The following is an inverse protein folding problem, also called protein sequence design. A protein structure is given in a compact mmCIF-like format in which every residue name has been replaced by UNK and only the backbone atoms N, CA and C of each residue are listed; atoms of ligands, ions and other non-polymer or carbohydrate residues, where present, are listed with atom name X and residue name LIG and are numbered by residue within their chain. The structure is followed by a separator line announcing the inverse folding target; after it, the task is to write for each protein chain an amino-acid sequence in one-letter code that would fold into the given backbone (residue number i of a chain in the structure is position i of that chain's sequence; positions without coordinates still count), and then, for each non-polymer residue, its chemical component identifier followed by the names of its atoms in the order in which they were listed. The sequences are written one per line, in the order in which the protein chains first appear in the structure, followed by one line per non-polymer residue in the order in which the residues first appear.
data_IF_378778121632
#
_entry.id   IF_378778121632
#
_cell.length_a   1.000
_cell.length_b   1.000
_cell.length_c   1.000
_cell.angle_alpha   90.00
_cell.angle_beta   90.00
_cell.angle_gamma   90.00
#
_symmetry.space_group_name_H-M   'P 1'
#
loop_
_entity.id
_entity.type
_entity.pdbx_description
1 polymer ?
#
# COMPACT_ATOMS: atom_id res chain seq x y z
N UNK A 1 -7.92 -12.53 16.92
CA UNK A 1 -7.70 -13.74 15.04
C UNK A 1 -6.71 -12.76 13.96
N UNK A 2 -5.48 -13.96 13.39
CA UNK A 2 -4.78 -13.19 12.40
C UNK A 2 -5.34 -13.11 11.33
N UNK A 3 -4.99 -11.71 11.03
CA UNK A 3 -6.18 -11.33 10.03
C UNK A 3 -5.21 -11.86 8.71
N UNK A 4 -6.16 -12.37 7.55
CA UNK A 4 -5.11 -12.93 6.48
C UNK A 4 -5.04 -11.49 5.48
N UNK A 5 -3.88 -11.19 4.89
CA UNK A 5 -3.49 -10.02 4.21
C UNK A 5 -3.68 -10.24 2.72
N UNK A 6 -3.79 -11.53 2.77
CA UNK A 6 -4.16 -12.15 1.38
C UNK A 6 -5.66 -12.51 1.33
N UNK A 7 -5.95 -12.43 -0.19
CA UNK A 7 -7.60 -12.95 -0.78
C UNK A 7 -7.71 -12.86 -2.52
N UNK A 8 -8.32 -14.31 -2.44
CA UNK A 8 -8.68 -14.25 -4.08
C UNK A 8 -9.16 -13.30 -4.85
N UNK A 9 -7.99 -12.62 -5.88
CA UNK A 9 -8.77 -11.69 -7.09
C UNK A 9 -9.45 -12.47 -7.55
N UNK A 10 -10.41 -12.60 -7.85
CA UNK A 10 -11.56 -13.05 -8.89
C UNK A 10 -11.31 -12.10 -10.41
N UNK A 11 -11.45 -13.15 -11.29
CA UNK A 11 -11.24 -12.74 -12.63
C UNK A 11 -12.61 -12.26 -13.75
N UNK A 12 -12.28 -11.38 -14.00
CA UNK A 12 -14.04 -11.06 -14.50
C UNK A 12 -13.44 -10.83 -15.88
N UNK A 13 -12.55 -11.20 -16.79
CA UNK A 13 -12.05 -11.27 -17.58
C UNK A 13 -12.79 -10.25 -19.13
N UNK A 14 -12.78 -8.38 -18.46
CA UNK A 14 -12.59 -7.31 -19.26
C UNK A 14 -14.80 -7.22 -19.34
N UNK A 15 -15.42 -8.38 -18.10
CA UNK A 15 -16.88 -8.20 -18.26
C UNK A 15 -17.74 -7.30 -17.25
N UNK A 16 -18.28 -6.67 -17.40
CA UNK A 16 -18.89 -6.03 -16.36
C UNK A 16 -20.13 -7.09 -15.72
N UNK A 17 -20.84 -6.78 -14.43
CA UNK A 17 -22.07 -7.49 -13.88
C UNK A 17 -23.24 -7.96 -14.88
N UNK A 18 -23.52 -7.78 -15.96
CA UNK A 18 -24.62 -8.32 -16.88
C UNK A 18 -23.44 -8.96 -17.69
N UNK A 19 -22.53 -9.57 -17.33
CA UNK A 19 -21.63 -10.55 -18.44
C UNK A 19 -21.59 -10.29 -20.12
N UNK A 20 -21.20 -8.66 -20.12
CA UNK A 20 -21.10 -8.40 -21.53
C UNK A 20 -19.75 -7.67 -21.44
N UNK A 21 -18.57 -8.23 -22.48
CA UNK A 21 -17.15 -7.67 -22.87
C UNK A 21 -17.50 -5.84 -23.10
N UNK A 22 -17.05 -5.07 -21.40
CA UNK A 22 -16.63 -3.75 -21.96
C UNK A 22 -15.58 -3.75 -21.83
N UNK A 23 -14.49 -4.19 -21.58
CA UNK A 23 -12.80 -3.87 -21.68
C UNK A 23 -12.44 -4.77 -22.63
N UNK A 24 -11.82 -4.38 -24.08
CA UNK A 24 -10.70 -5.41 -24.83
C UNK A 24 -9.62 -5.80 -24.40
N UNK A 25 -9.22 -6.86 -24.96
CA UNK A 25 -7.80 -7.26 -24.27
C UNK A 25 -7.50 -7.78 -23.11
N UNK A 26 -8.75 -7.91 -22.04
CA UNK A 26 -8.58 -8.66 -21.10
C UNK A 26 -9.17 -10.21 -20.79
N UNK A 27 -7.85 -10.99 -20.35
CA UNK A 27 -8.53 -12.31 -20.55
C UNK A 27 -7.17 -13.80 -19.61
N UNK A 28 -7.52 -14.30 -19.69
CA UNK A 28 -5.98 -15.59 -19.74
C UNK A 28 -5.58 -15.04 -18.39
N UNK A 29 -5.26 -14.39 -17.51
CA UNK A 29 -3.88 -14.04 -16.82
C UNK A 29 -4.24 -15.18 -15.58
N UNK A 30 -2.32 -15.46 -15.01
CA UNK A 30 -2.85 -16.76 -14.34
C UNK A 30 -3.33 -16.31 -12.63
N UNK A 31 -3.76 -17.18 -11.83
CA UNK A 31 -4.20 -16.67 -10.71
C UNK A 31 -3.24 -16.40 -9.71
N UNK A 32 -3.92 -14.78 -9.18
CA UNK A 32 -3.32 -14.04 -8.58
C UNK A 32 -4.23 -13.98 -7.44
N UNK A 33 -3.33 -13.60 -5.79
CA UNK A 33 -4.09 -13.38 -4.90
C UNK A 33 -3.90 -12.00 -4.44
N UNK A 34 -4.84 -11.08 -4.06
CA UNK A 34 -5.33 -9.78 -3.98
C UNK A 34 -4.42 -9.42 -2.57
N UNK A 35 -2.91 -8.17 -2.46
CA UNK A 35 -2.75 -8.02 -1.09
C UNK A 35 -3.11 -7.10 -0.53
N UNK A 36 -3.42 -6.96 0.43
CA UNK A 36 -4.76 -5.64 1.26
C UNK A 36 -3.44 -4.83 2.25
N UNK A 37 -3.70 -3.73 0.76
CA UNK A 37 -2.29 -2.29 1.20
C UNK A 37 -3.33 -1.82 1.86
N UNK A 38 -2.56 -0.62 2.82
CA UNK A 38 -2.79 -0.08 3.47
C UNK A 38 -2.72 1.73 2.65
N UNK A 39 -3.07 1.83 1.99
CA UNK A 39 -3.02 3.00 1.58
C UNK A 39 -3.86 4.48 2.03
N UNK A 40 -4.20 4.37 3.31
CA UNK A 40 -4.95 5.49 3.93
C UNK A 40 -3.79 5.47 5.26
N UNK A 41 -2.94 4.69 5.50
CA UNK A 41 -1.78 5.25 6.75
C UNK A 41 -2.38 5.40 8.01
N UNK A 42 -3.61 4.98 8.05
CA UNK A 42 -4.42 5.42 9.21
C UNK A 42 -4.17 4.91 10.65
N UNK A 43 -2.78 3.98 10.92
CA UNK A 43 -2.27 3.97 12.36
C UNK A 43 -1.56 5.38 12.54
N UNK A 44 -1.69 6.52 13.08
CA UNK A 44 -0.95 7.39 13.33
C UNK A 44 -0.14 7.28 14.97
N UNK A 45 1.03 7.81 14.80
CA UNK A 45 1.30 8.07 15.98
C UNK A 45 2.19 6.49 16.78
N UNK A 46 2.28 5.47 15.70
CA UNK A 46 2.44 4.12 15.92
C UNK A 46 3.29 3.36 15.31
N UNK A 47 4.74 3.45 15.94
CA UNK A 47 5.55 3.27 14.77
C UNK A 47 5.97 1.86 14.45
N UNK A 48 6.27 1.78 13.18
CA UNK A 48 6.36 0.24 12.31
C UNK A 48 7.89 -0.59 11.98
N UNK A 49 8.49 -1.34 11.97
CA UNK A 49 9.38 -1.69 11.16
C UNK A 49 8.90 -2.57 9.63
N UNK A 50 9.55 -2.14 9.14
CA UNK A 50 10.08 -3.08 7.38
C UNK A 50 10.96 -4.24 8.02
N UNK A 51 9.65 -5.35 7.42
CA UNK A 51 10.33 -6.66 8.02
C UNK A 51 10.77 -7.61 6.28
N UNK A 52 9.87 -7.25 5.48
CA UNK A 52 10.62 -7.77 4.10
C UNK A 52 9.93 -6.48 2.87
N UNK A 53 10.54 -6.86 2.01
CA UNK A 53 10.16 -6.43 0.55
C UNK A 53 9.92 -7.08 -0.44
N UNK A 54 8.62 -7.01 -1.21
CA UNK A 54 8.18 -8.82 -1.77
C UNK A 54 7.16 -8.22 -3.24
N UNK A 55 7.58 -8.40 -4.12
CA UNK A 55 7.27 -8.68 -5.14
C UNK A 55 5.28 -8.56 -5.14
N UNK A 56 4.22 -7.86 -5.62
CA UNK A 56 3.02 -7.86 -6.34
C UNK A 56 2.50 -7.97 -7.59
N UNK A 57 2.00 -9.60 -7.83
CA UNK A 57 1.68 -9.06 -8.94
C UNK A 57 0.44 -8.24 -9.62
N UNK A 58 -0.53 -7.73 -8.68
CA UNK A 58 -1.53 -6.96 -8.79
C UNK A 58 -1.14 -5.31 -9.19
N UNK A 59 0.27 -5.09 -9.24
CA UNK A 59 0.80 -3.73 -9.52
C UNK A 59 2.73 -3.91 -10.18
N UNK A 60 2.70 -2.87 -10.53
CA UNK A 60 3.94 -2.46 -11.02
C UNK A 60 5.01 -2.20 -9.87
N UNK A 61 4.94 -1.80 -8.52
CA UNK A 61 4.96 -0.93 -7.65
C UNK A 61 5.10 -3.16 -6.79
N UNK A 62 6.89 -2.78 -5.96
CA UNK A 62 6.84 -3.74 -4.90
C UNK A 62 6.19 -3.00 -3.73
N UNK A 63 6.10 -4.01 -2.60
CA UNK A 63 4.99 -3.88 -1.52
C UNK A 63 5.99 -4.37 -0.27
N UNK A 64 6.10 -3.29 0.46
CA UNK A 64 7.20 -3.85 2.00
C UNK A 64 5.73 -3.78 3.01
N UNK A 65 6.34 -5.11 4.18
CA UNK A 65 5.51 -6.24 4.82
C UNK A 65 5.65 -5.45 6.22
N UNK A 66 5.06 -4.33 7.15
CA UNK A 66 4.99 -3.84 7.99
C UNK A 66 4.92 -4.49 9.14
N UNK A 67 5.65 -4.29 10.09
CA UNK A 67 5.11 -4.77 11.31
C UNK A 67 5.23 -3.63 12.76
N UNK A 68 3.94 -3.72 12.99
CA UNK A 68 3.91 -2.74 14.14
C UNK A 68 4.08 -2.71 15.55
N UNK A 69 4.81 -2.06 16.26
CA UNK A 69 4.39 -2.53 17.44
C UNK A 69 3.50 -3.21 18.59
N UNK A 70 2.38 -2.70 18.40
CA UNK A 70 1.01 -3.58 18.66
C UNK A 70 1.21 -4.73 17.82
N UNK A 71 1.81 -5.43 17.09
CA UNK A 71 1.66 -6.31 16.76
C UNK A 71 1.10 -6.79 15.28
N UNK A 72 0.29 -5.66 14.69
CA UNK A 72 -0.42 -5.90 13.42
C UNK A 72 0.59 -5.79 12.16
N UNK A 73 0.07 -6.39 11.56
CA UNK A 73 1.18 -6.39 9.98
C UNK A 73 0.31 -5.43 9.27
N UNK A 74 0.72 -5.19 8.17
CA UNK A 74 0.01 -4.35 6.69
C UNK A 74 1.04 -4.50 6.05
N UNK A 75 0.67 -4.36 4.32
CA UNK A 75 1.42 -3.60 3.55
C UNK A 75 1.34 -2.34 3.23
N UNK A 76 2.66 -1.71 2.81
CA UNK A 76 2.29 -0.76 2.47
C UNK A 76 3.52 -0.70 0.92
N UNK A 77 2.69 0.49 0.16
CA UNK A 77 3.93 0.36 -1.39
C UNK A 77 5.10 0.46 -0.74
N UNK A 78 6.11 -0.19 -1.32
CA UNK A 78 7.63 0.08 -1.53
C UNK A 78 8.02 1.54 -1.77
N UNK A 79 8.64 2.62 -0.83
CA UNK A 79 9.02 3.60 -1.90
C UNK A 79 10.10 3.50 -2.04
N UNK A 80 11.43 3.90 -3.10
CA UNK A 80 12.47 4.26 -3.52
C UNK A 80 13.21 4.54 -2.16
N UNK A 81 14.26 3.39 -1.64
CA UNK A 81 15.32 3.98 -0.22
C UNK A 81 15.17 3.69 0.66
N UNK A 82 13.54 2.76 0.33
CA UNK A 82 13.11 1.76 1.38
C UNK A 82 13.87 0.86 2.03
N UNK A 83 14.46 -0.11 3.33
CA UNK A 83 15.26 -1.02 3.49
C UNK A 83 14.79 -1.92 4.47
N UNK A 84 14.59 -2.74 4.44
CA UNK A 84 14.40 -3.83 5.52
C UNK A 84 15.21 -3.29 6.85
N UNK A 85 14.40 -3.34 8.08
CA UNK A 85 14.61 -3.09 9.23
C UNK A 85 14.36 -1.87 9.67
N UNK A 86 14.29 -0.99 8.60
CA UNK A 86 13.77 0.53 9.01
C UNK A 86 12.55 0.71 9.56
N UNK A 87 12.37 1.93 10.31
CA UNK A 87 11.25 2.22 11.28
C UNK A 87 10.85 3.77 10.82
N UNK A 88 9.27 2.86 10.48
CA UNK A 88 8.38 4.40 9.27
C UNK A 88 7.58 4.64 10.57
N UNK A 89 7.26 5.91 10.93
CA UNK A 89 5.51 5.91 11.46
C UNK A 89 4.90 6.99 10.32
N UNK A 90 2.86 7.03 10.38
CA UNK A 90 3.08 8.03 10.32
C UNK A 90 2.58 9.16 11.23
N UNK A 91 2.49 10.50 11.14
CA UNK A 91 2.54 11.29 12.42
C UNK A 91 2.69 12.84 11.37
N UNK A 92 1.71 13.41 12.27
CA UNK A 92 2.41 14.82 11.95
C UNK A 92 3.44 15.46 12.19
N UNK A 93 3.96 15.27 13.21
CA UNK A 93 5.78 15.43 13.19
C UNK A 93 6.33 14.31 12.60
N UNK A 94 6.60 13.20 11.87
CA UNK A 94 7.28 12.72 11.27
C UNK A 94 8.11 13.10 10.57
N UNK A 95 9.45 12.59 10.81
CA UNK A 95 10.64 12.62 10.19
C UNK A 95 10.26 12.47 8.24
N UNK A 96 10.76 14.04 8.21
CA UNK A 96 11.35 13.65 5.82
C UNK A 96 11.83 12.93 5.60
N UNK A 97 11.41 11.29 5.94
CA UNK A 97 12.12 10.64 4.80
C UNK A 97 11.32 9.36 4.65
N UNK A 98 12.05 8.81 3.65
CA UNK A 98 11.11 7.77 2.46
C UNK A 98 10.36 6.61 3.53
N UNK A 99 9.30 6.65 3.36
CA UNK A 99 8.18 5.60 3.91
C UNK A 99 6.92 6.10 5.50
N UNK A 100 7.67 7.26 5.85
CA UNK A 100 6.88 8.26 6.78
C UNK A 100 5.69 8.94 5.76
N UNK A 101 4.52 9.12 6.64
CA UNK A 101 3.41 9.73 5.86
C UNK A 101 3.27 10.54 6.89
N UNK A 102 2.57 11.82 5.88
CA UNK A 102 2.37 13.10 6.78
C UNK A 102 0.98 13.97 6.17
N UNK A 103 0.56 14.98 6.78
CA UNK A 103 -0.19 15.63 6.16
C UNK A 103 0.00 16.73 4.72
N UNK A 104 -0.46 16.98 3.62
CA UNK A 104 0.85 17.64 2.72
C UNK A 104 0.95 18.99 3.33
N UNK A 105 0.03 19.73 4.34
CA UNK A 105 0.31 20.74 4.66
C UNK A 105 1.53 20.87 5.45
N UNK A 106 2.06 19.63 6.14
CA UNK A 106 3.42 19.75 6.60
C UNK A 106 4.47 19.41 6.25
N UNK A 107 4.57 19.21 4.82
CA UNK A 107 5.33 19.12 3.90
C UNK A 107 6.37 20.25 3.82
N UNK A 108 7.76 20.11 3.68
CA UNK A 108 8.48 21.30 3.05
C UNK A 108 8.43 21.24 1.49
N UNK A 109 7.90 22.53 0.53
CA UNK A 109 7.87 22.35 -0.53
C UNK A 109 9.09 22.22 -1.52
N UNK A 110 9.27 21.73 -2.63
CA UNK A 110 10.16 20.88 -3.33
C UNK A 110 10.14 19.33 -2.75
N UNK A 111 9.39 18.62 -1.63
CA UNK A 111 9.61 17.41 -1.43
C UNK A 111 9.23 16.70 -2.18
N UNK A 112 9.89 15.59 -2.89
CA UNK A 112 9.66 14.58 -3.84
C UNK A 112 8.18 13.21 -2.60
N UNK A 113 7.16 13.36 -3.42
CA UNK A 113 6.21 12.58 -2.82
C UNK A 113 5.37 11.33 -3.73
N UNK A 114 4.53 10.56 -3.14
CA UNK A 114 4.18 9.58 -3.78
C UNK A 114 2.41 9.12 -2.31
N UNK A 115 1.99 8.39 -3.38
CA UNK A 115 0.64 7.80 -2.84
C UNK A 115 -0.16 9.15 -2.10
N UNK A 116 -0.76 9.95 -2.91
CA UNK A 116 -1.46 11.59 -2.95
C UNK A 116 -2.95 11.14 -2.21
N UNK A 117 -3.26 11.41 -1.48
CA UNK A 117 -4.78 11.40 -1.10
C UNK A 117 -5.28 12.29 -2.17
N UNK A 118 -6.54 11.81 -2.63
CA UNK A 118 -7.61 13.09 -3.80
C UNK A 118 -8.20 13.98 -2.54
N UNK A 119 -8.67 13.13 -1.84
CA UNK A 119 -9.33 13.86 -0.52
C UNK A 119 -9.40 13.04 0.83
N UNK A 120 -9.07 14.04 1.88
CA UNK A 120 -8.60 14.24 3.25
C UNK A 120 -9.69 12.42 3.54
N UNK A 121 -8.63 11.40 3.96
CA UNK A 121 -8.72 10.21 4.55
C UNK A 121 -9.38 9.57 3.43
N UNK A 122 -9.42 9.59 2.55
CA UNK A 122 -9.70 8.48 1.19
C UNK A 122 -8.94 7.31 1.14
N UNK A 123 -7.66 7.56 1.46
CA UNK A 123 -6.54 6.85 0.81
C UNK A 123 -5.99 7.16 -0.66
#
# INVERSE_FOLDING_TARGET
MSRKLRRILAKNSGRNSSGKVTVRHQGGRHKRYLREIDFKRDKREIPAKVMAIEYDPNRGAQIALLFYVDGEKRYILAPEGLRVGDEIQTSEKAEIKPGNALPLGKMPLGTVVHNLELKPGKG
#
